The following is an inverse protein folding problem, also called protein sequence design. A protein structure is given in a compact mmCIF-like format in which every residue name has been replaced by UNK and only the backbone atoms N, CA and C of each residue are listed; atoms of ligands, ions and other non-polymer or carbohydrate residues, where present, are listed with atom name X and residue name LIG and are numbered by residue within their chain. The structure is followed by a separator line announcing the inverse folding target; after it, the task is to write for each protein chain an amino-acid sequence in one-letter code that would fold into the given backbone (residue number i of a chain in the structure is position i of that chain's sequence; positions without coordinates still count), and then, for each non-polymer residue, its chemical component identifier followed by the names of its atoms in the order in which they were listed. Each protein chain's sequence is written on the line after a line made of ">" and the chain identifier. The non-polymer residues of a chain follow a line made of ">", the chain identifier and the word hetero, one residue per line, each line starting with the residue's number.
data_IF_457263712979
#
_entry.id   IF_457263712979
#
_cell.length_a   1.000
_cell.length_b   1.000
_cell.length_c   1.000
_cell.angle_alpha   90.00
_cell.angle_beta   90.00
_cell.angle_gamma   90.00
#
_symmetry.space_group_name_H-M   'P 1'
#
loop_
_entity.id
_entity.type
_entity.pdbx_description
1 polymer ?
#
# COMPACT_ATOMS: atom_id res chain seq x y z
N UNK A 1 21.04 -11.21 0.29
CA UNK A 1 21.08 -10.70 -1.04
C UNK A 1 19.24 -9.89 -1.30
N UNK A 2 19.58 -8.88 -2.04
CA UNK A 2 18.36 -8.65 -2.69
C UNK A 2 16.80 -9.01 -1.85
N UNK A 3 16.13 -8.07 -1.09
CA UNK A 3 15.15 -7.94 -1.00
C UNK A 3 14.87 -6.83 -1.94
N UNK A 4 14.60 -7.15 -2.75
CA UNK A 4 13.89 -5.95 -4.16
C UNK A 4 12.58 -5.43 -2.80
N UNK A 5 12.97 -4.37 -2.80
CA UNK A 5 12.23 -3.59 -1.95
C UNK A 5 11.09 -3.34 -2.70
N UNK A 6 10.24 -4.06 -2.43
CA UNK A 6 8.45 -3.48 -3.27
C UNK A 6 8.18 -2.56 -3.46
N UNK A 7 8.68 -1.49 -3.57
CA UNK A 7 8.43 0.00 -3.75
C UNK A 7 7.23 0.09 -5.05
N UNK A 8 5.75 0.48 -4.70
CA UNK A 8 4.60 0.53 -5.98
C UNK A 8 5.11 2.01 -6.52
N UNK A 9 6.12 1.74 -7.77
CA UNK A 9 6.09 2.81 -8.73
C UNK A 9 4.83 3.10 -9.56
N UNK A 10 3.92 1.53 -9.76
CA UNK A 10 3.34 1.64 -10.69
C UNK A 10 1.98 1.07 -10.42
N UNK A 11 0.73 2.06 -9.98
CA UNK A 11 0.05 1.57 -9.21
C UNK A 11 -1.23 0.64 -9.82
N UNK A 12 -0.74 0.46 -11.71
CA UNK A 12 -1.71 -0.53 -12.34
C UNK A 12 -0.92 -2.05 -11.94
N UNK A 13 0.01 -2.45 -11.37
CA UNK A 13 0.31 -3.42 -10.85
C UNK A 13 -0.10 -3.78 -9.20
N UNK A 14 -1.23 -3.15 -8.93
CA UNK A 14 -1.74 -3.26 -7.20
C UNK A 14 -3.10 -4.10 -7.57
N UNK A 15 -3.07 -4.93 -6.88
CA UNK A 15 -3.99 -6.13 -7.03
C UNK A 15 -4.97 -5.80 -5.96
N UNK A 16 -6.45 -5.59 -6.01
CA UNK A 16 -7.18 -5.84 -5.22
C UNK A 16 -7.04 -6.71 -4.01
N UNK A 17 -7.03 -6.82 -2.54
CA UNK A 17 -7.03 -7.62 -1.64
C UNK A 17 -5.44 -7.73 -1.54
N UNK A 18 -4.67 -7.30 -1.94
CA UNK A 18 -2.85 -7.44 -1.53
C UNK A 18 -3.21 -6.56 -0.60
N UNK A 19 -1.93 -7.13 0.21
CA UNK A 19 -1.72 -5.98 1.28
C UNK A 19 -0.45 -4.81 0.86
N UNK A 20 -0.68 -3.59 1.17
CA UNK A 20 0.31 -2.42 1.38
C UNK A 20 0.79 -1.74 2.39
N UNK A 21 1.38 -1.47 2.55
CA UNK A 21 2.08 -0.51 3.09
C UNK A 21 2.27 0.74 2.60
N UNK A 22 2.02 2.04 3.86
CA UNK A 22 1.88 3.58 3.23
C UNK A 22 3.01 4.11 4.05
N UNK A 23 3.84 4.34 3.98
CA UNK A 23 5.04 5.25 4.44
C UNK A 23 5.05 6.40 4.27
N UNK A 24 5.23 7.22 5.31
CA UNK A 24 5.88 8.62 4.99
C UNK A 24 7.07 9.01 5.42
N UNK A 25 7.77 9.32 4.30
CA UNK A 25 9.76 8.73 4.53
C UNK A 25 10.19 7.70 4.95
N UNK A 26 10.26 7.91 6.47
CA UNK A 26 10.37 6.23 7.19
C UNK A 26 9.47 5.87 8.68
N UNK A 27 8.14 6.79 8.38
CA UNK A 27 7.26 6.52 9.59
C UNK A 27 6.28 5.18 8.76
N UNK A 28 5.67 4.19 9.02
CA UNK A 28 4.89 3.59 8.72
C UNK A 28 3.80 4.82 9.28
N UNK A 29 2.89 4.54 8.17
CA UNK A 29 1.50 5.88 8.67
C UNK A 29 -0.15 4.69 8.56
N UNK A 30 -0.03 3.50 7.59
CA UNK A 30 -0.93 2.75 7.24
C UNK A 30 -1.19 1.57 6.64
N UNK A 31 -1.52 0.35 7.25
CA UNK A 31 -0.67 -0.84 6.51
C UNK A 31 -2.43 -1.29 6.67
N UNK A 32 -2.80 -2.47 5.37
CA UNK A 32 -3.87 -3.36 5.61
C UNK A 32 -4.11 -3.69 3.94
N UNK A 33 -5.19 -4.36 3.54
CA UNK A 33 -5.78 -4.62 2.45
C UNK A 33 -5.94 -3.74 0.98
N UNK A 34 -5.58 -3.72 -0.16
CA UNK A 34 -5.70 -2.84 -0.80
C UNK A 34 -7.66 -3.26 -1.49
N UNK A 35 -8.73 -2.12 -0.95
CA UNK A 35 -9.69 -2.44 -1.22
C UNK A 35 -10.15 -2.01 -2.50
N UNK A 36 -9.16 -0.60 -3.21
CA UNK A 36 -9.57 -0.53 -4.45
C UNK A 36 -8.12 0.48 -4.98
N UNK A 37 -8.49 0.28 -6.59
CA UNK A 37 -7.09 1.17 -7.04
C UNK A 37 -8.03 2.31 -7.87
N UNK A 38 -7.50 3.04 -8.31
CA UNK A 38 -7.61 4.37 -9.27
C UNK A 38 -6.30 4.40 -10.01
N UNK A 39 -5.60 3.71 -10.32
CA UNK A 39 -4.39 4.19 -11.37
C UNK A 39 -4.34 5.85 -12.50
N UNK A 40 -5.28 5.83 -13.11
CA UNK A 40 -5.74 6.91 -13.52
C UNK A 40 -5.75 7.97 -12.80
N UNK A 41 -6.16 7.93 -11.40
CA UNK A 41 -5.73 9.28 -10.57
C UNK A 41 -4.83 9.20 -9.44
N UNK A 42 -4.32 8.67 -9.82
CA UNK A 42 -3.13 8.10 -8.85
C UNK A 42 -3.34 7.58 -7.03
N UNK A 43 -4.84 7.49 -7.34
CA UNK A 43 -5.28 6.60 -5.84
C UNK A 43 -5.59 5.65 -5.70
N UNK A 44 -4.85 5.48 -4.14
CA UNK A 44 -5.13 3.91 -3.59
C UNK A 44 -6.25 3.96 -2.75
N UNK A 45 -6.80 3.01 -2.05
CA UNK A 45 -7.83 2.59 -1.08
C UNK A 45 -7.18 1.21 -0.16
N UNK A 46 -7.37 1.53 1.38
CA UNK A 46 -6.94 0.60 2.04
C UNK A 46 -7.78 0.42 2.96
N UNK A 47 -8.15 -0.89 3.57
CA UNK A 47 -8.92 -0.87 4.51
C UNK A 47 -7.61 -1.29 5.88
N UNK A 48 -7.86 0.15 6.71
CA UNK A 48 -6.79 0.22 8.06
C UNK A 48 -6.78 -1.06 8.70
N UNK A 49 -5.46 -1.91 9.13
CA UNK A 49 -5.79 -2.67 9.84
C UNK A 49 -5.68 -2.47 11.51
N UNK A 50 -6.44 -3.33 12.27
CA UNK A 50 -7.32 -2.74 13.65
C UNK A 50 -8.35 -2.47 13.93
N UNK A 51 -8.71 -1.44 13.18
CA UNK A 51 -10.18 -0.62 12.73
C UNK A 51 -10.65 -0.93 11.45
N UNK A 52 -10.34 -1.11 10.56
CA UNK A 52 -11.15 -1.64 9.07
C UNK A 52 -11.34 -0.34 8.33
N UNK A 53 -11.09 0.72 8.80
CA UNK A 53 -11.61 2.02 7.90
C UNK A 53 -10.89 2.06 6.76
N UNK A 54 -11.59 2.81 6.58
CA UNK A 54 -11.56 2.79 4.38
C UNK A 54 -10.42 3.99 4.43
N UNK A 55 -8.79 3.96 3.76
CA UNK A 55 -8.39 5.24 4.16
C UNK A 55 -8.05 5.21 2.40
N UNK A 56 -8.27 6.66 1.71
CA UNK A 56 -7.63 6.90 0.28
C UNK A 56 -5.85 7.61 0.47
N UNK A 57 -5.59 7.05 -0.41
CA UNK A 57 -4.06 7.13 -0.42
C UNK A 57 -3.65 8.18 -2.04
N UNK A 58 -3.17 9.07 -1.66
CA UNK A 58 -2.39 9.53 -3.11
C UNK A 58 -1.05 9.22 -3.31
N UNK A 59 -0.69 8.12 -4.42
CA UNK A 59 0.51 7.96 -4.43
C UNK A 59 1.61 8.75 -4.39
N UNK A 60 1.42 10.15 -5.08
CA UNK A 60 2.62 10.56 -5.36
C UNK A 60 2.56 11.64 -4.04
N UNK A 61 1.91 11.24 -2.91
CA UNK A 61 2.07 11.96 -1.61
C UNK A 61 2.90 10.91 -0.80
N UNK A 62 2.87 9.68 -0.85
CA UNK A 62 3.14 9.08 0.30
C UNK A 62 5.01 7.57 -0.80
N UNK A 63 5.24 6.78 -0.05
CA UNK A 63 5.71 5.94 -0.36
C UNK A 63 4.92 4.55 -0.02
N UNK A 64 4.87 3.90 -1.39
CA UNK A 64 3.93 2.55 -1.25
C UNK A 64 4.89 1.43 -1.33
N UNK A 65 4.11 0.30 -0.22
CA UNK A 65 5.23 -1.06 -0.76
C UNK A 65 3.95 -2.25 -0.97
N UNK A 66 4.43 -3.34 -1.41
CA UNK A 66 3.78 -4.51 -1.43
C UNK A 66 4.35 -5.11 -0.36
N UNK A 67 3.23 -5.61 0.68
CA UNK A 67 3.59 -6.51 1.68
C UNK A 67 3.80 -7.32 1.42
N UNK A 68 4.95 -9.10 1.36
CA UNK A 68 4.30 -10.00 0.83
C UNK A 68 3.85 -10.95 1.70
N UNK A 69 3.16 -11.97 1.53
CA UNK A 69 2.47 -12.52 2.78
C UNK A 69 3.14 -13.47 4.10
N UNK A 70 4.12 -13.24 4.03
CA UNK A 70 5.17 -13.58 4.76
C UNK A 70 5.81 -12.34 5.81
N UNK A 71 5.45 -11.61 5.41
CA UNK A 71 5.19 -9.76 6.90
C UNK A 71 4.26 -10.21 7.94
N UNK A 72 4.00 -11.44 8.26
CA UNK A 72 3.42 -11.80 9.49
C UNK A 72 5.06 -11.78 10.21
N UNK A 73 4.79 -10.90 11.30
CA UNK A 73 6.12 -10.92 12.25
C UNK A 73 4.74 -11.11 13.80
#
# INVERSE_FOLDING_TARGET
>A
MSSSEAWIQDLSKVAHGGRMEVWDQDQLLYAGPVDQVDPAHGVVWILEDGIGERKMIHAQQYHLRHCSPDCSH
#
